data_IF_401872326706
#
_entry.id   IF_401872326706
#
_cell.length_a   1.000
_cell.length_b   1.000
_cell.length_c   1.000
_cell.angle_alpha   90.00
_cell.angle_beta   90.00
_cell.angle_gamma   90.00
#
_symmetry.space_group_name_H-M   'P 1'
#
loop_
_entity.id
_entity.type
_entity.pdbx_description
1 polymer ?
#
# COMPACT_ATOMS: atom_id res chain seq x y z
N UNK A 1 53.27 -31.05 1.25
CA UNK A 1 53.09 -32.43 1.51
C UNK A 1 51.61 -32.47 1.06
N UNK A 2 51.25 -33.64 -0.02
CA UNK A 2 50.07 -33.41 -0.67
C UNK A 2 49.25 -34.34 -0.10
N UNK A 3 47.97 -34.53 0.34
CA UNK A 3 46.83 -35.85 0.24
C UNK A 3 45.58 -35.27 0.00
N UNK A 4 44.85 -35.36 -1.04
CA UNK A 4 44.00 -36.51 -1.71
C UNK A 4 42.44 -36.72 -1.15
N UNK A 5 42.03 -36.93 -2.20
CA UNK A 5 40.53 -36.99 -2.21
C UNK A 5 39.83 -38.03 -1.92
N UNK A 6 38.91 -38.51 -1.63
CA UNK A 6 38.30 -39.17 -2.56
C UNK A 6 36.43 -39.10 -2.99
N UNK A 7 36.04 -39.03 -4.04
CA UNK A 7 34.85 -38.60 -4.39
C UNK A 7 33.83 -40.64 -4.16
N UNK A 8 32.51 -40.42 -3.85
CA UNK A 8 31.58 -41.16 -4.41
C UNK A 8 30.23 -41.34 -3.51
N UNK A 9 29.37 -41.19 -3.80
CA UNK A 9 29.15 -42.28 -5.47
C UNK A 9 27.05 -41.85 -5.22
N UNK A 10 26.95 -41.92 -6.47
CA UNK A 10 25.42 -41.75 -6.99
C UNK A 10 24.60 -42.76 -6.30
N UNK A 11 22.99 -42.34 -6.23
CA UNK A 11 21.91 -43.32 -6.03
C UNK A 11 20.76 -42.92 -6.34
N UNK A 12 20.33 -43.51 -8.02
CA UNK A 12 19.15 -42.96 -8.61
C UNK A 12 18.43 -43.85 -8.17
N UNK A 13 17.04 -43.52 -8.23
CA UNK A 13 15.90 -44.36 -7.77
C UNK A 13 14.93 -44.15 -8.56
N UNK A 14 14.76 -44.79 -9.80
CA UNK A 14 13.49 -44.65 -10.33
C UNK A 14 12.00 -45.44 -9.37
N UNK A 15 11.06 -45.01 -9.46
CA UNK A 15 9.76 -45.61 -9.38
C UNK A 15 8.62 -44.67 -10.51
N UNK A 16 8.83 -45.91 -11.49
CA UNK A 16 7.16 -46.07 -12.72
C UNK A 16 6.47 -46.05 -12.01
N UNK A 17 5.42 -45.67 -11.77
CA UNK A 17 3.76 -46.49 -11.88
C UNK A 17 3.06 -46.13 -12.98
N UNK A 18 2.61 -46.64 -13.76
CA UNK A 18 1.54 -46.69 -15.32
C UNK A 18 0.20 -46.71 -15.25
N UNK A 19 -0.14 -46.05 -16.06
CA UNK A 19 -1.56 -46.21 -16.61
C UNK A 19 -2.94 -46.73 -15.34
N UNK A 20 -3.64 -45.51 -15.50
CA UNK A 20 -5.12 -46.03 -16.04
C UNK A 20 -5.83 -45.01 -16.80
N UNK A 21 -6.27 -45.40 -18.19
CA UNK A 21 -7.15 -44.65 -19.25
C UNK A 21 -8.30 -45.04 -19.02
N UNK A 22 -9.53 -43.95 -18.80
CA UNK A 22 -10.97 -45.10 -19.26
C UNK A 22 -11.70 -43.12 -19.15
N UNK A 23 -11.73 -42.58 -20.45
CA UNK A 23 -12.89 -41.84 -20.91
C UNK A 23 -14.08 -41.48 -20.24
N UNK A 24 -14.39 -40.62 -20.02
CA UNK A 24 -15.64 -40.02 -20.62
C UNK A 24 -16.07 -38.54 -21.42
N UNK A 25 -16.68 -38.62 -22.07
CA UNK A 25 -16.98 -37.57 -23.26
C UNK A 25 -18.12 -36.69 -22.80
N UNK A 26 -17.73 -35.42 -23.26
CA UNK A 26 -18.96 -34.60 -23.15
C UNK A 26 -19.40 -34.06 -22.35
N UNK A 27 -19.40 -32.33 -21.77
CA UNK A 27 -20.81 -31.72 -21.98
C UNK A 27 -20.52 -30.32 -22.37
N UNK A 28 -21.26 -29.39 -22.79
CA UNK A 28 -20.32 -28.13 -23.55
C UNK A 28 -21.28 -27.32 -22.37
N UNK A 29 -20.62 -25.96 -22.69
CA UNK A 29 -20.96 -24.56 -22.17
C UNK A 29 -21.66 -24.65 -20.81
N UNK A 30 -20.56 -23.69 -20.34
CA UNK A 30 -21.29 -22.39 -19.25
C UNK A 30 -20.30 -21.33 -19.23
N UNK A 31 -20.91 -20.51 -19.91
CA UNK A 31 -20.19 -18.84 -19.33
C UNK A 31 -20.48 -18.91 -17.77
N UNK A 32 -19.36 -19.14 -16.93
CA UNK A 32 -19.31 -18.13 -15.45
C UNK A 32 -18.47 -17.46 -15.05
N UNK A 33 -18.35 -16.24 -15.51
CA UNK A 33 -17.43 -15.24 -14.68
C UNK A 33 -17.34 -15.70 -13.52
N UNK A 34 -16.31 -15.47 -13.03
CA UNK A 34 -15.73 -16.01 -12.23
C UNK A 34 -15.78 -14.79 -11.13
N UNK A 35 -16.14 -14.56 -10.47
CA UNK A 35 -16.47 -13.70 -9.56
C UNK A 35 -15.17 -13.82 -8.38
N UNK A 36 -14.51 -13.10 -8.20
CA UNK A 36 -13.43 -13.34 -7.32
C UNK A 36 -13.82 -13.10 -6.33
N UNK A 37 -13.91 -13.44 -5.32
CA UNK A 37 -14.32 -13.26 -3.95
C UNK A 37 -13.21 -13.71 -3.64
N UNK A 38 -12.65 -12.25 -3.15
CA UNK A 38 -11.39 -12.38 -1.99
C UNK A 38 -11.91 -12.61 -0.64
N UNK A 39 -10.71 -13.82 -0.07
CA UNK A 39 -11.02 -14.30 1.67
C UNK A 39 -11.37 -12.86 2.41
N UNK A 40 -12.35 -12.52 2.66
CA UNK A 40 -12.31 -12.06 3.87
C UNK A 40 -11.39 -12.31 5.19
N UNK A 41 -10.14 -11.89 5.23
CA UNK A 41 -9.11 -11.74 6.06
C UNK A 41 -10.12 -11.18 7.42
N UNK A 42 -10.34 -11.85 8.63
CA UNK A 42 -10.89 -11.75 9.94
C UNK A 42 -10.07 -10.44 10.44
N UNK A 43 -10.86 -9.59 11.20
CA UNK A 43 -10.47 -8.75 12.05
C UNK A 43 -9.25 -9.18 12.65
N UNK A 44 -7.83 -8.37 12.35
CA UNK A 44 -6.97 -8.37 13.59
C UNK A 44 -7.09 -6.85 13.84
N UNK A 45 -7.96 -6.31 14.83
CA UNK A 45 -8.01 -5.04 15.40
C UNK A 45 -7.07 -4.98 16.48
N UNK A 46 -5.76 -4.32 16.00
CA UNK A 46 -4.74 -4.00 16.65
C UNK A 46 -3.66 -3.54 15.58
N UNK A 47 -3.61 -3.73 14.80
CA UNK A 47 -2.49 -2.74 13.58
C UNK A 47 -3.17 -2.72 12.16
N UNK A 48 -3.51 -1.65 11.90
CA UNK A 48 -4.17 -2.00 10.51
C UNK A 48 -2.96 -2.49 8.95
N UNK A 49 -3.97 -3.03 8.39
CA UNK A 49 -3.01 -3.25 7.30
C UNK A 49 -2.11 -2.50 6.34
N UNK A 50 -1.11 -2.41 5.64
CA UNK A 50 0.11 -1.87 5.16
C UNK A 50 -0.18 -2.44 3.69
N UNK A 51 -0.33 -3.45 3.22
CA UNK A 51 -0.47 -4.77 2.60
C UNK A 51 -1.07 -4.01 1.11
N UNK A 52 -1.92 -2.91 1.11
CA UNK A 52 -2.17 -2.13 -0.39
C UNK A 52 -2.21 -0.52 -0.12
N UNK A 53 -2.47 0.08 -1.08
CA UNK A 53 -2.36 1.80 -0.73
C UNK A 53 -3.91 2.22 -0.05
N UNK A 54 -4.65 1.59 -0.06
CA UNK A 54 -6.16 1.56 0.32
C UNK A 54 -6.13 1.02 1.35
N UNK A 55 -5.23 0.17 1.98
CA UNK A 55 -5.18 -0.20 3.82
C UNK A 55 -4.48 0.35 4.22
N UNK A 56 -3.47 1.23 3.98
CA UNK A 56 -2.14 2.30 4.22
C UNK A 56 -3.03 3.64 4.38
N UNK A 57 -4.04 4.20 3.60
CA UNK A 57 -4.68 5.20 4.14
C UNK A 57 -5.50 4.92 5.31
N UNK A 58 -6.52 4.17 5.07
CA UNK A 58 -7.88 3.76 5.77
C UNK A 58 -6.90 3.17 7.42
N UNK A 59 -5.71 2.88 7.22
CA UNK A 59 -4.97 2.72 8.70
C UNK A 59 -4.38 3.88 8.97
N UNK A 60 -4.07 4.90 8.08
CA UNK A 60 -3.38 6.52 8.68
C UNK A 60 -4.96 7.01 9.11
N UNK A 61 -5.64 7.10 8.74
CA UNK A 61 -7.55 7.56 8.85
C UNK A 61 -7.46 7.54 10.28
N UNK A 62 -8.09 5.92 10.49
CA UNK A 62 -7.81 5.48 12.11
C UNK A 62 -6.75 5.71 13.20
N UNK A 63 -5.68 6.00 12.55
CA UNK A 63 -4.90 6.21 13.80
C UNK A 63 -4.96 7.86 13.93
N UNK A 64 -5.48 8.17 13.55
CA UNK A 64 -5.68 9.73 13.38
C UNK A 64 -7.21 9.95 14.05
N UNK A 65 -8.19 9.22 13.56
CA UNK A 65 -9.27 9.71 14.55
C UNK A 65 -8.83 9.06 16.15
N UNK A 66 -8.36 7.95 16.21
CA UNK A 66 -8.03 7.26 17.34
C UNK A 66 -6.44 8.20 18.57
N UNK A 67 -5.99 9.34 17.87
CA UNK A 67 -4.90 10.07 17.92
C UNK A 67 -3.37 9.29 18.77
N UNK A 68 -3.58 8.20 17.54
CA UNK A 68 -2.42 6.79 17.86
C UNK A 68 -1.62 7.46 17.12
N UNK A 69 0.03 8.03 17.88
CA UNK A 69 0.90 8.58 17.24
C UNK A 69 2.15 7.26 16.54
N UNK A 70 2.06 5.84 17.41
CA UNK A 70 3.03 5.01 16.27
C UNK A 70 1.99 4.41 15.27
N UNK A 71 1.01 4.14 15.93
CA UNK A 71 0.20 3.69 14.08
C UNK A 71 -0.05 4.61 13.11
N UNK A 72 0.30 6.04 13.31
CA UNK A 72 -0.04 7.03 12.05
C UNK A 72 1.33 7.30 11.37
N UNK A 73 2.42 7.09 12.58
CA UNK A 73 3.78 7.02 12.37
C UNK A 73 4.32 6.08 11.16
N UNK A 74 3.94 4.45 11.92
CA UNK A 74 3.89 3.82 11.05
C UNK A 74 3.59 3.58 9.11
N UNK A 75 2.46 4.52 9.51
CA UNK A 75 1.92 4.21 7.73
C UNK A 75 2.66 5.50 6.94
N UNK A 76 3.59 6.42 7.42
CA UNK A 76 4.46 7.85 6.95
C UNK A 76 5.79 7.20 6.32
N UNK A 77 6.23 6.94 4.79
CA UNK A 77 7.40 6.84 4.40
C UNK A 77 8.54 7.47 4.90
N UNK A 78 9.90 7.08 4.96
CA UNK A 78 10.86 7.79 5.09
C UNK A 78 11.42 9.04 5.23
N UNK A 79 10.53 9.37 3.74
CA UNK A 79 10.84 11.09 3.08
C UNK A 79 9.62 11.56 3.80
N UNK A 80 8.75 11.26 4.26
CA UNK A 80 7.73 11.90 5.01
C UNK A 80 8.39 12.34 6.46
N UNK A 81 8.82 11.28 7.12
CA UNK A 81 9.53 11.52 8.57
C UNK A 81 10.47 11.97 8.26
N UNK A 82 11.78 12.04 7.23
CA UNK A 82 12.49 13.08 6.87
C UNK A 82 12.31 14.47 6.83
N UNK A 83 10.74 14.74 6.17
CA UNK A 83 10.52 15.99 5.72
C UNK A 83 9.82 16.77 7.17
N UNK A 84 9.29 15.58 8.33
CA UNK A 84 8.75 16.40 9.28
C UNK A 84 9.81 16.79 10.43
N UNK A 85 11.25 15.80 10.37
CA UNK A 85 11.53 16.04 11.25
C UNK A 85 12.82 17.06 11.08
N UNK A 86 12.84 17.55 9.78
CA UNK A 86 13.48 18.88 9.35
C UNK A 86 12.65 19.93 9.36
N UNK A 87 11.27 20.19 9.55
CA UNK A 87 10.48 20.98 10.10
C UNK A 87 10.77 21.44 11.66
N UNK A 88 10.29 20.24 11.99
CA UNK A 88 10.55 20.33 13.74
C UNK A 88 11.82 20.56 14.18
N UNK A 89 13.07 20.40 13.06
CA UNK A 89 14.28 21.14 14.16
C UNK A 89 14.03 22.77 13.43
N UNK A 90 13.30 23.20 12.35
CA UNK A 90 13.65 24.31 12.31
C UNK A 90 12.85 25.32 13.37
N UNK A 91 11.54 24.81 13.42
CA UNK A 91 10.60 24.95 14.31
C UNK A 91 10.72 24.81 15.78
N UNK A 92 12.12 24.34 16.28
CA UNK A 92 12.57 23.77 17.48
C UNK A 92 11.38 22.93 18.25
N UNK A 93 10.92 22.12 17.32
CA UNK A 93 9.77 21.03 17.70
C UNK A 93 10.81 19.27 17.53
N UNK A 94 9.65 18.40 18.13
CA UNK A 94 10.26 17.20 17.57
C UNK A 94 9.29 16.24 17.09
N UNK A 95 9.77 15.38 16.53
CA UNK A 95 9.43 14.52 15.23
C UNK A 95 7.77 14.13 15.50
N UNK A 96 7.55 14.23 17.02
CA UNK A 96 6.38 13.48 17.63
C UNK A 96 5.40 14.81 17.93
N UNK A 97 5.97 15.38 17.75
CA UNK A 97 4.47 17.34 18.17
C UNK A 97 4.41 17.21 17.03
N UNK A 98 5.35 17.18 15.67
CA UNK A 98 4.91 17.40 14.12
C UNK A 98 3.63 16.50 13.74
N UNK A 99 3.77 15.15 13.87
CA UNK A 99 3.07 13.89 13.87
C UNK A 99 1.91 14.20 14.29
N UNK A 100 1.83 14.62 15.53
CA UNK A 100 0.60 14.93 16.61
C UNK A 100 -0.02 16.01 15.97
N UNK A 101 0.38 17.25 15.44
CA UNK A 101 -0.11 18.43 14.62
C UNK A 101 -1.42 17.71 13.36
N UNK A 102 -0.62 16.60 13.10
CA UNK A 102 -1.56 15.85 11.92
C UNK A 102 -2.57 15.21 12.54
N UNK A 103 -3.22 15.43 13.96
CA UNK A 103 -4.72 14.53 14.20
C UNK A 103 -5.73 15.77 14.47
N UNK A 104 -4.98 17.10 14.53
CA UNK A 104 -6.32 18.55 14.71
C UNK A 104 -6.19 18.81 13.40
N UNK A 105 -5.84 17.83 12.08
CA UNK A 105 -5.85 18.38 11.14
C UNK A 105 -7.66 17.57 10.45
N UNK A 106 -8.61 18.68 10.04
CA UNK A 106 -9.72 18.34 9.49
C UNK A 106 -9.39 17.05 8.74
N UNK A 107 -10.53 16.21 8.67
CA UNK A 107 -10.72 14.96 7.86
C UNK A 107 -11.89 14.62 7.47
N UNK A 108 -12.66 13.76 6.46
CA UNK A 108 -13.77 13.32 6.26
C UNK A 108 -14.53 12.69 7.00
N UNK A 109 -15.57 12.46 6.84
CA UNK A 109 -16.43 11.68 7.55
C UNK A 109 -16.41 10.02 8.37
N UNK A 110 -15.53 9.78 6.41
CA UNK A 110 -15.62 7.97 6.33
C UNK A 110 -13.62 8.29 5.64
N UNK A 111 -13.27 7.23 5.31
CA UNK A 111 -12.02 6.72 5.16
C UNK A 111 -12.29 6.08 3.64
N UNK A 112 -13.46 7.10 2.85
CA UNK A 112 -13.62 6.51 1.11
C UNK A 112 -12.33 6.91 0.26
N UNK A 113 -11.94 6.25 -0.22
CA UNK A 113 -11.10 6.20 -1.73
C UNK A 113 -11.80 5.68 -2.97
N UNK A 114 -11.39 5.98 -3.88
CA UNK A 114 -11.12 5.41 -5.36
C UNK A 114 -10.31 5.70 -6.32
N UNK A 115 -10.09 5.39 -7.37
CA UNK A 115 -9.09 5.53 -8.88
C UNK A 115 -7.46 4.96 -7.83
N UNK A 116 -7.36 3.71 -7.27
CA UNK A 116 -5.74 3.60 -7.19
C UNK A 116 -5.50 2.53 -8.17
N UNK A 117 -4.49 3.40 -8.08
CA UNK A 117 -3.32 2.98 -9.30
C UNK A 117 -1.91 2.71 -8.84
N UNK A 118 -1.01 1.35 -9.34
CA UNK A 118 -0.09 1.13 -8.74
C UNK A 118 1.09 0.91 -9.52
N UNK A 119 1.90 1.63 -9.76
CA UNK A 119 3.25 1.43 -10.98
C UNK A 119 3.88 0.98 -10.18
N UNK A 120 4.86 0.12 -10.36
CA UNK A 120 5.88 -0.84 -9.57
C UNK A 120 5.76 -0.42 -8.39
N UNK A 121 6.94 0.48 -7.58
CA UNK A 121 7.04 0.82 -6.20
C UNK A 121 6.12 1.84 -5.54
N UNK A 122 5.89 2.69 -6.32
CA UNK A 122 4.62 3.93 -6.28
C UNK A 122 3.26 3.79 -6.74
N UNK A 123 2.34 4.35 -6.27
CA UNK A 123 0.75 4.56 -6.41
C UNK A 123 0.48 6.24 -5.86
N UNK A 124 -0.67 6.08 -6.37
CA UNK A 124 -1.64 7.27 -6.19
C UNK A 124 -2.96 6.59 -5.89
N UNK A 125 -3.88 7.17 -5.09
CA UNK A 125 -4.95 7.24 -4.54
C UNK A 125 -5.96 8.46 -4.96
N UNK A 126 -7.55 8.32 -5.32
CA UNK A 126 -8.19 9.50 -4.49
C UNK A 126 -8.65 9.11 -3.37
N UNK A 127 -8.71 10.31 -2.48
CA UNK A 127 -9.33 10.55 -1.15
C UNK A 127 -10.45 11.07 -1.12
N UNK A 128 -11.23 11.35 0.03
CA UNK A 128 -12.62 12.52 0.40
C UNK A 128 -12.05 12.77 1.11
N UNK A 129 -11.93 14.53 0.87
CA UNK A 129 -11.55 15.46 1.97
C UNK A 129 -12.86 15.48 3.07
N UNK A 130 -12.46 16.66 3.56
CA UNK A 130 -13.84 17.48 4.90
C UNK A 130 -14.62 17.93 4.09
N UNK A 131 -14.17 18.33 2.99
CA UNK A 131 -15.35 19.16 2.29
C UNK A 131 -16.34 18.73 1.14
N UNK A 132 -15.84 17.42 1.22
CA UNK A 132 -16.75 16.03 -0.02
C UNK A 132 -16.11 16.30 -1.23
N UNK A 133 -14.67 17.07 -0.97
CA UNK A 133 -13.95 16.80 -2.55
C UNK A 133 -12.90 15.70 -2.21
N UNK A 134 -12.61 15.37 -3.89
CA UNK A 134 -11.80 14.07 -4.30
C UNK A 134 -10.48 14.45 -4.54
N UNK A 135 -9.32 14.57 -3.54
CA UNK A 135 -7.95 14.83 -3.37
C UNK A 135 -7.05 13.47 -4.13
N UNK A 136 -5.88 13.80 -4.49
CA UNK A 136 -4.85 12.89 -4.92
C UNK A 136 -3.99 12.69 -3.62
N UNK A 137 -3.55 11.22 -3.40
CA UNK A 137 -2.47 11.11 -2.49
C UNK A 137 -1.97 9.86 -2.66
N UNK A 138 -0.39 10.00 -2.85
CA UNK A 138 1.08 9.39 -2.93
C UNK A 138 0.97 8.36 -2.06
N UNK A 139 1.91 7.38 -2.54
CA UNK A 139 2.09 5.81 -1.85
C UNK A 139 3.33 5.87 -2.30
N UNK A 140 3.93 5.19 -1.60
CA UNK A 140 5.54 4.38 -2.23
C UNK A 140 5.83 3.40 -1.15
N UNK A 141 6.04 2.31 -2.07
CA UNK A 141 6.39 0.82 -0.96
C UNK A 141 7.77 0.94 -0.90
N UNK A 142 7.75 0.45 0.88
CA UNK A 142 8.72 0.42 1.52
C UNK A 142 8.92 -1.17 2.04
N UNK A 143 9.73 -2.34 1.77
CA UNK A 143 9.59 -3.48 2.21
C UNK A 143 8.30 -4.03 1.45
N UNK A 144 7.37 -4.87 2.16
CA UNK A 144 6.30 -5.18 2.02
C UNK A 144 5.02 -4.35 2.40
N UNK A 145 5.32 -2.99 2.47
CA UNK A 145 4.37 -2.25 3.10
C UNK A 145 4.02 -1.15 2.42
N UNK A 146 2.92 -0.39 2.45
CA UNK A 146 2.59 0.63 1.23
C UNK A 146 2.63 1.92 2.61
N UNK A 147 3.17 3.08 2.04
CA UNK A 147 3.73 3.93 3.31
C UNK A 147 2.91 5.21 1.92
N UNK A 148 2.51 6.55 3.20
CA UNK A 148 1.90 7.76 2.65
C UNK A 148 3.34 8.45 1.76
N UNK A 149 3.14 9.30 1.21
CA UNK A 149 4.85 9.87 0.79
C UNK A 149 4.56 11.57 0.35
N UNK A 150 5.32 11.88 0.70
CA UNK A 150 5.21 13.43 -0.12
C UNK A 150 4.86 13.14 -1.85
N UNK A 151 4.16 14.64 -1.67
CA UNK A 151 3.81 14.21 -3.77
C UNK A 151 4.65 14.64 -4.68
N UNK A 152 4.23 13.51 -5.80
CA UNK A 152 4.54 13.59 -6.64
C UNK A 152 4.62 14.66 -7.97
N UNK A 153 5.60 15.06 -8.76
CA UNK A 153 5.31 16.26 -9.81
C UNK A 153 4.03 15.97 -10.49
N UNK A 154 4.36 14.24 -11.02
CA UNK A 154 3.48 13.57 -11.78
C UNK A 154 1.54 13.21 -11.47
N UNK A 155 1.73 13.88 -10.40
CA UNK A 155 0.42 13.58 -9.36
C UNK A 155 -0.67 14.94 -10.29
N UNK A 156 -1.80 14.28 -10.39
CA UNK A 156 -2.42 15.07 -11.29
C UNK A 156 -3.14 16.49 -10.58
N UNK A 157 -2.93 16.49 -9.15
CA UNK A 157 -3.41 17.62 -8.16
C UNK A 157 -1.89 18.43 -7.96
N UNK A 158 -0.92 18.46 -8.45
CA UNK A 158 0.25 18.87 -8.26
C UNK A 158 0.23 20.37 -9.53
N UNK A 159 -0.96 20.28 -10.70
CA UNK A 159 -0.71 21.35 -11.54
C UNK A 159 -1.75 22.12 -10.47
N UNK A 160 -1.18 23.71 -10.51
CA UNK A 160 -1.54 24.60 -9.65
C UNK A 160 -2.55 24.80 -10.41
N UNK A 161 -3.98 25.52 -10.27
CA UNK A 161 -5.43 26.25 -11.07
C UNK A 161 -4.29 26.93 -11.25
N UNK A 162 -4.86 26.65 -12.74
CA UNK A 162 -3.77 27.75 -14.03
C UNK A 162 -5.11 29.24 -13.56
N UNK A 163 -4.25 30.25 -13.12
CA UNK A 163 -5.14 31.41 -13.08
C UNK A 163 -5.77 31.61 -14.81
N UNK A 164 -7.35 31.26 -14.17
CA UNK A 164 -7.98 31.98 -15.98
C UNK A 164 -7.82 33.57 -15.86
N UNK A 165 -6.82 33.69 -16.43
CA UNK A 165 -6.54 34.73 -17.59
C UNK A 165 -8.09 35.53 -17.87
N UNK A 166 -8.77 36.21 -16.99
CA UNK A 166 -9.89 37.11 -17.53
C UNK A 166 -9.25 37.97 -18.64
N UNK A 167 -10.05 37.52 -20.32
CA UNK A 167 -10.20 37.85 -21.40
C UNK A 167 -10.99 38.95 -21.11
N UNK A 168 -10.76 40.15 -20.97
CA UNK A 168 -11.96 41.27 -21.41
C UNK A 168 -12.90 41.56 -22.77
#
# INVERSE_FOLDING_TARGET
MLAAIPIAGCQKAANNNTANAAQNKANAANSNAVKHEEPAKADTAAAGSLATPTDAYKTAYAAREKKDYEGLKRTLSKDVIGFLTDIGESEHKTLEEEIKQMFDRPQAKTAEVRNEKITGNTAVLEYLDENGGWKWMDFVKEGDDWKLTLPNEKTPDSEEPSKKKGGK
#
